data_IF_253779100276
#
_entry.id   IF_253779100276
#
_cell.length_a   1.000
_cell.length_b   1.000
_cell.length_c   1.000
_cell.angle_alpha   90.00
_cell.angle_beta   90.00
_cell.angle_gamma   90.00
#
_symmetry.space_group_name_H-M   'P 1'
#
loop_
_entity.id
_entity.type
_entity.pdbx_description
1 polymer ?
#
# COMPACT_ATOMS: atom_id res chain seq x y z
N UNK A 1 61.72 14.57 -57.26
CA UNK A 1 60.80 13.52 -57.10
C UNK A 1 59.90 13.94 -56.67
N UNK A 2 58.37 13.80 -56.91
CA UNK A 2 57.30 14.14 -56.13
C UNK A 2 56.50 13.03 -55.07
N UNK A 3 56.08 13.12 -54.13
CA UNK A 3 55.75 12.63 -53.50
C UNK A 3 54.22 11.66 -54.35
N UNK A 4 53.31 12.55 -54.88
CA UNK A 4 51.89 11.83 -55.83
C UNK A 4 52.40 11.23 -56.99
N UNK A 5 54.01 11.08 -57.44
CA UNK A 5 54.29 10.05 -58.47
C UNK A 5 53.64 8.80 -58.12
N UNK A 6 54.49 8.46 -56.79
CA UNK A 6 54.11 7.14 -56.18
C UNK A 6 52.83 6.27 -56.22
N UNK A 7 51.74 7.37 -56.06
CA UNK A 7 50.24 7.06 -55.29
C UNK A 7 50.04 6.34 -56.84
N UNK A 8 49.91 6.65 -57.81
CA UNK A 8 49.44 6.25 -59.09
C UNK A 8 49.85 4.95 -59.52
N UNK A 9 51.36 4.31 -58.97
CA UNK A 9 51.75 3.06 -59.32
C UNK A 9 51.06 1.74 -58.17
N UNK A 10 49.99 2.23 -57.29
CA UNK A 10 49.14 1.02 -56.47
C UNK A 10 47.89 0.78 -57.40
N UNK A 11 48.21 -0.39 -57.61
CA UNK A 11 46.89 -1.29 -58.18
C UNK A 11 45.95 -1.07 -57.20
N UNK A 12 44.74 -0.62 -57.56
CA UNK A 12 43.50 -0.57 -57.02
C UNK A 12 43.34 -2.07 -55.95
N UNK A 13 43.22 -3.07 -56.11
CA UNK A 13 43.41 -3.99 -55.20
C UNK A 13 44.40 -4.21 -54.04
N UNK A 14 45.67 -2.98 -53.93
CA UNK A 14 46.45 -2.64 -52.70
C UNK A 14 45.74 -1.83 -51.70
N UNK A 15 45.39 -0.43 -52.44
CA UNK A 15 44.67 0.05 -51.72
C UNK A 15 43.46 -0.56 -50.93
N UNK A 16 42.54 -1.36 -51.52
CA UNK A 16 41.00 -1.67 -50.92
C UNK A 16 41.76 -2.69 -49.85
N UNK A 17 43.01 -3.43 -50.25
CA UNK A 17 43.57 -4.17 -49.14
C UNK A 17 43.89 -3.38 -47.71
N UNK A 18 44.68 -2.05 -47.95
CA UNK A 18 44.98 -1.23 -47.24
C UNK A 18 43.60 -0.43 -46.05
N UNK A 19 42.91 -0.43 -47.14
CA UNK A 19 41.54 0.03 -46.32
C UNK A 19 41.04 -0.94 -45.22
N UNK A 20 40.39 -1.93 -45.68
CA UNK A 20 39.99 -3.44 -44.61
C UNK A 20 41.37 -3.33 -43.92
N UNK A 21 42.55 -3.64 -43.76
CA UNK A 21 43.45 -3.41 -43.05
C UNK A 21 43.71 -2.60 -41.89
N UNK A 22 43.13 -1.51 -42.12
CA UNK A 22 43.01 -0.41 -41.67
C UNK A 22 41.90 -0.22 -40.66
N UNK A 23 40.23 -0.78 -41.10
CA UNK A 23 39.30 -0.78 -41.03
C UNK A 23 39.73 -1.88 -39.92
N UNK A 24 40.30 -2.97 -39.64
CA UNK A 24 40.62 -4.08 -39.03
C UNK A 24 41.41 -3.20 -37.77
N UNK A 25 42.58 -2.89 -38.19
CA UNK A 25 43.74 -2.91 -37.22
C UNK A 25 43.08 -1.31 -36.02
N UNK A 26 42.03 -0.37 -36.52
CA UNK A 26 41.30 0.04 -35.58
C UNK A 26 39.84 -0.01 -35.19
N UNK A 27 39.06 -0.65 -36.02
CA UNK A 27 37.30 -0.99 -35.54
C UNK A 27 37.50 -2.12 -34.47
N UNK A 28 38.78 -3.42 -34.59
CA UNK A 28 38.68 -3.96 -33.50
C UNK A 28 38.98 -3.17 -32.03
N UNK A 29 40.07 -2.73 -31.88
CA UNK A 29 40.38 -2.45 -30.62
C UNK A 29 39.21 -1.25 -30.01
N UNK A 30 38.65 -0.29 -31.06
CA UNK A 30 37.36 0.75 -30.78
C UNK A 30 36.51 0.19 -30.33
N UNK A 31 36.15 -1.12 -30.79
CA UNK A 31 34.51 -1.53 -30.30
C UNK A 31 35.15 -2.70 -29.14
N UNK A 32 36.46 -3.17 -29.09
CA UNK A 32 36.66 -3.81 -27.38
C UNK A 32 36.59 -2.27 -26.24
N UNK A 33 36.65 -1.65 -26.39
CA UNK A 33 37.21 -0.40 -26.23
C UNK A 33 35.73 -0.31 -25.64
N UNK A 34 34.61 -0.01 -26.32
CA UNK A 34 33.36 0.80 -26.01
C UNK A 34 32.77 -0.63 -25.51
N UNK A 35 33.01 -1.85 -25.22
CA UNK A 35 32.15 -2.74 -24.76
C UNK A 35 33.14 -3.01 -23.19
N UNK A 36 34.28 -2.75 -23.21
CA UNK A 36 34.91 -2.69 -22.03
C UNK A 36 34.56 -1.52 -20.69
N UNK A 37 33.87 0.13 -21.46
CA UNK A 37 33.22 0.55 -20.69
C UNK A 37 31.83 0.78 -20.30
N UNK A 38 31.41 -0.23 -21.16
CA UNK A 38 29.90 -1.03 -20.19
C UNK A 38 30.29 -2.00 -19.42
N UNK A 39 31.04 -2.22 -19.42
CA UNK A 39 30.89 -3.38 -18.33
C UNK A 39 31.60 -3.10 -17.33
N UNK A 40 32.56 -1.92 -17.21
CA UNK A 40 33.13 -1.02 -15.53
C UNK A 40 31.75 -0.17 -15.19
N UNK A 41 30.86 0.02 -15.63
CA UNK A 41 29.51 0.91 -15.15
C UNK A 41 29.13 -0.30 -14.20
N UNK A 42 28.67 -1.27 -14.52
CA UNK A 42 27.82 -2.60 -14.39
C UNK A 42 28.61 -3.25 -12.96
N UNK A 43 29.72 -2.75 -12.13
CA UNK A 43 30.35 -3.47 -11.01
C UNK A 43 30.67 -2.22 -9.70
N UNK A 44 29.76 -1.40 -9.92
CA UNK A 44 29.78 -0.64 -8.24
C UNK A 44 28.47 -1.87 -7.76
N UNK A 45 29.06 -2.91 -7.08
CA UNK A 45 27.80 -3.88 -6.25
C UNK A 45 27.32 -2.69 -5.40
N UNK A 46 26.51 -3.14 -6.07
CA UNK A 46 25.22 -2.36 -4.28
C UNK A 46 25.50 -2.51 -3.04
N UNK A 47 26.25 -1.94 -2.73
CA UNK A 47 26.27 -1.00 -1.36
C UNK A 47 25.07 -1.52 -0.62
N UNK A 48 23.98 -2.38 -0.83
CA UNK A 48 22.62 -2.08 0.47
C UNK A 48 23.09 -0.88 1.01
N UNK A 49 22.90 0.33 1.23
CA UNK A 49 22.49 0.99 2.09
C UNK A 49 22.12 0.77 3.42
N UNK A 50 23.22 0.61 4.01
CA UNK A 50 22.76 0.44 5.70
C UNK A 50 21.45 1.22 5.83
N UNK A 51 20.03 0.60 6.14
CA UNK A 51 19.30 1.46 6.10
C UNK A 51 19.67 1.71 7.63
N UNK A 52 20.16 3.33 7.93
CA UNK A 52 20.34 3.70 9.41
C UNK A 52 18.57 3.49 9.78
N UNK A 53 18.48 2.06 10.17
CA UNK A 53 16.77 1.86 11.35
C UNK A 53 17.11 2.75 12.00
N UNK A 54 16.59 3.95 12.12
CA UNK A 54 16.44 4.99 13.45
C UNK A 54 15.69 4.15 14.46
N UNK A 55 17.02 4.11 15.49
CA UNK A 55 16.14 3.39 16.78
C UNK A 55 15.10 3.30 17.70
N UNK A 56 14.24 2.07 17.15
CA UNK A 56 13.14 2.77 17.61
C UNK A 56 12.31 3.55 18.79
N UNK A 57 12.05 4.50 19.14
CA UNK A 57 11.85 5.41 20.01
C UNK A 57 11.88 5.11 21.20
N UNK A 58 12.55 5.34 22.39
CA UNK A 58 12.86 5.28 23.74
C UNK A 58 11.32 4.81 23.88
N UNK A 59 10.90 3.87 24.99
CA UNK A 59 9.41 4.15 26.07
C UNK A 59 9.48 5.72 26.30
N UNK A 60 7.84 6.14 25.90
CA UNK A 60 7.60 7.44 26.45
C UNK A 60 7.13 7.33 27.75
N UNK A 61 6.45 8.30 28.43
CA UNK A 61 5.14 8.14 29.66
C UNK A 61 4.04 7.89 29.26
N UNK A 62 3.34 7.17 30.60
CA UNK A 62 1.89 6.57 30.12
C UNK A 62 0.91 8.10 30.33
N UNK A 63 -0.10 8.18 29.10
CA UNK A 63 -0.55 9.66 29.16
C UNK A 63 -1.53 9.52 30.43
N UNK A 64 -1.94 10.94 30.91
CA UNK A 64 -3.21 10.70 31.99
C UNK A 64 -4.21 10.50 31.30
N UNK A 65 -4.59 10.71 30.48
CA UNK A 65 -6.36 10.42 29.43
C UNK A 65 -6.42 9.18 29.08
N UNK A 66 -7.22 8.30 28.95
CA UNK A 66 -7.76 7.07 28.30
C UNK A 66 -7.44 7.61 27.00
N UNK A 67 -7.03 6.52 26.09
CA UNK A 67 -6.72 6.70 24.85
C UNK A 67 -8.10 6.68 24.31
N UNK A 68 -8.20 7.03 22.76
CA UNK A 68 -9.83 7.13 22.33
C UNK A 68 -9.40 7.07 21.03
N UNK A 69 -10.04 5.46 19.98
CA UNK A 69 -10.02 5.20 19.24
C UNK A 69 -10.58 5.66 18.22
N UNK A 70 -10.66 6.26 17.22
CA UNK A 70 -11.60 7.06 16.25
C UNK A 70 -11.80 5.68 15.08
N UNK A 71 -10.83 5.63 14.01
CA UNK A 71 -11.06 4.61 12.97
C UNK A 71 -9.83 4.06 12.92
N UNK A 72 -9.82 2.96 11.54
CA UNK A 72 -8.90 2.08 10.96
C UNK A 72 -8.68 3.17 9.72
N UNK A 73 -7.85 3.78 8.96
CA UNK A 73 -8.19 4.25 7.63
C UNK A 73 -6.59 3.06 6.87
N UNK A 74 -6.70 3.03 5.98
CA UNK A 74 -8.07 2.47 5.14
C UNK A 74 -8.47 1.93 5.82
N UNK A 75 -9.78 1.83 5.96
CA UNK A 75 -11.05 0.86 6.52
C UNK A 75 -11.06 -0.59 6.15
N UNK A 76 -10.42 -0.87 4.82
CA UNK A 76 -10.16 -2.02 4.30
C UNK A 76 -8.82 -1.99 3.68
N UNK A 77 -8.34 -3.20 3.73
CA UNK A 77 -6.73 -3.80 3.49
C UNK A 77 -7.17 -5.48 3.55
N UNK A 78 -5.72 -5.77 3.18
CA UNK A 78 -5.00 -7.01 3.00
C UNK A 78 -4.13 -7.36 3.76
N UNK A 79 -3.68 -8.73 4.30
CA UNK A 79 -2.83 -8.87 5.06
C UNK A 79 -1.47 -8.39 4.72
N UNK A 80 -0.54 -7.73 5.51
CA UNK A 80 0.87 -7.10 5.01
C UNK A 80 0.63 -5.44 4.79
N UNK A 81 -0.38 -5.10 4.46
CA UNK A 81 -0.91 -3.67 4.39
C UNK A 81 -0.10 -2.98 5.79
N UNK A 82 -0.01 -1.49 5.03
CA UNK A 82 -0.02 -0.49 6.34
C UNK A 82 -1.33 -0.24 6.63
N UNK A 83 -1.74 0.06 7.83
CA UNK A 83 -3.07 0.94 8.48
C UNK A 83 -2.64 1.76 9.33
N UNK A 84 -3.26 2.55 9.34
CA UNK A 84 -3.15 3.79 10.31
C UNK A 84 -4.65 3.61 11.33
N UNK A 85 -4.04 3.53 12.71
CA UNK A 85 -5.46 3.58 13.35
C UNK A 85 -5.44 4.97 14.52
N UNK A 86 -6.24 5.93 13.83
CA UNK A 86 -6.25 7.34 14.29
C UNK A 86 -7.36 7.68 15.52
N UNK A 87 -6.56 8.20 16.50
CA UNK A 87 -7.60 8.90 18.09
C UNK A 87 -6.89 9.76 18.89
N UNK A 88 -6.90 9.94 19.84
CA UNK A 88 -6.15 10.54 20.92
C UNK A 88 -5.83 9.57 22.12
N UNK A 89 -4.73 10.44 22.40
CA UNK A 89 -4.56 10.04 24.01
C UNK A 89 -3.82 8.62 23.98
N UNK A 90 -2.88 7.89 23.10
CA UNK A 90 -2.02 7.04 22.44
C UNK A 90 -0.72 7.14 23.35
N UNK A 91 -0.77 8.65 23.83
CA UNK A 91 1.36 8.69 23.96
C UNK A 91 2.31 8.93 22.95
N UNK A 92 3.23 9.31 22.89
CA UNK A 92 4.15 8.84 22.35
C UNK A 92 5.19 7.63 22.66
N UNK A 93 5.01 6.42 22.33
CA UNK A 93 5.16 5.62 22.37
C UNK A 93 5.19 5.11 23.83
N UNK A 94 4.48 5.28 24.96
CA UNK A 94 4.14 4.27 26.07
C UNK A 94 5.03 3.39 26.00
N UNK A 95 5.39 3.02 27.64
CA UNK A 95 6.45 1.90 27.78
C UNK A 95 5.43 0.89 28.07
N UNK A 96 4.05 1.06 28.21
CA UNK A 96 2.98 -0.16 28.36
C UNK A 96 2.17 -0.25 26.99
N UNK A 97 2.29 -0.79 26.22
CA UNK A 97 1.17 -0.48 25.72
C UNK A 97 0.90 -1.65 24.61
N UNK A 98 -0.47 -2.09 24.07
CA UNK A 98 -1.00 -3.25 23.55
C UNK A 98 -1.84 -2.61 22.18
N UNK A 99 -1.62 -3.45 21.14
CA UNK A 99 -2.57 -3.15 20.06
C UNK A 99 -3.04 -4.20 19.55
N UNK A 100 -4.20 -4.70 19.30
CA UNK A 100 -4.87 -5.60 18.81
C UNK A 100 -5.51 -5.60 17.19
N UNK A 101 -5.55 -5.94 16.28
CA UNK A 101 -6.43 -6.12 14.94
C UNK A 101 -7.26 -7.48 14.51
N UNK A 102 -8.58 -7.30 14.96
CA UNK A 102 -9.56 -8.16 14.47
C UNK A 102 -9.08 -9.32 15.83
N UNK A 103 -8.77 -9.55 16.95
CA UNK A 103 -8.50 -10.13 17.87
C UNK A 103 -6.82 -10.79 18.04
N UNK A 104 -5.68 -11.03 16.87
CA UNK A 104 -5.17 -10.82 16.79
C UNK A 104 -3.94 -9.48 17.30
N UNK A 105 -3.05 -10.23 18.72
CA UNK A 105 -2.01 -8.97 18.81
C UNK A 105 -0.77 -8.26 17.97
N UNK A 106 -0.64 -7.24 17.66
CA UNK A 106 0.46 -7.25 17.12
C UNK A 106 1.75 -7.17 17.96
N UNK A 107 2.62 -7.73 17.28
CA UNK A 107 4.14 -8.00 17.38
C UNK A 107 4.51 -6.27 17.69
N UNK A 108 5.47 -6.22 18.64
CA UNK A 108 6.43 -4.67 18.50
C UNK A 108 7.03 -4.22 16.77
N UNK A 109 7.24 -5.38 16.24
CA UNK A 109 8.07 -5.25 15.03
C UNK A 109 7.15 -5.17 13.51
N UNK A 110 5.68 -5.25 14.28
CA UNK A 110 4.93 -4.88 12.80
C UNK A 110 4.15 -3.18 13.47
N UNK A 111 4.29 -3.03 14.33
CA UNK A 111 4.07 -1.41 14.87
C UNK A 111 4.94 -0.76 14.35
N UNK A 112 4.83 0.20 13.02
CA UNK A 112 5.91 1.19 12.42
C UNK A 112 5.95 2.59 13.09
N UNK A 113 4.93 2.69 13.76
CA UNK A 113 4.83 4.23 14.50
C UNK A 113 4.13 4.17 15.32
N UNK A 114 4.03 4.49 16.64
CA UNK A 114 2.88 4.88 17.50
C UNK A 114 3.45 6.14 18.63
N UNK A 115 2.29 7.55 18.05
CA UNK A 115 2.18 8.86 18.07
C UNK A 115 0.96 8.86 19.19
N UNK A 116 0.37 10.20 19.91
CA UNK A 116 -0.22 10.59 20.45
C UNK A 116 -1.43 10.80 19.80
N UNK A 117 -1.55 10.51 18.68
CA UNK A 117 -2.44 10.59 17.93
C UNK A 117 -2.89 10.08 16.69
N UNK A 118 -1.99 8.75 16.54
CA UNK A 118 -1.78 8.09 15.85
C UNK A 118 -0.96 6.83 15.59
N UNK A 119 -1.32 5.46 15.28
CA UNK A 119 -0.50 4.09 15.61
C UNK A 119 -0.80 3.81 13.60
N UNK A 120 0.58 3.43 13.70
CA UNK A 120 0.61 3.17 12.23
C UNK A 120 1.46 1.21 12.39
N UNK A 121 0.65 0.20 12.10
CA UNK A 121 0.67 -0.45 12.43
C UNK A 121 0.62 -1.47 10.75
N UNK A 122 1.33 -2.57 10.52
CA UNK A 122 1.22 -4.06 9.70
C UNK A 122 -0.32 -5.05 9.71
N UNK A 123 -1.43 -4.98 8.96
CA UNK A 123 -2.13 -6.18 9.50
C UNK A 123 -1.61 -7.58 9.72
N UNK A 124 -1.72 -8.25 10.29
CA UNK A 124 -1.28 -9.34 10.41
C UNK A 124 -2.30 -10.59 10.00
N UNK A 125 -1.20 -12.26 10.12
CA UNK A 125 -2.07 -13.28 9.54
C UNK A 125 -3.09 -13.41 11.00
N UNK A 126 -4.55 -14.18 10.57
CA UNK A 126 -5.42 -14.28 11.43
C UNK A 126 -6.27 -13.26 11.81
N UNK A 127 -6.38 -12.24 11.14
CA UNK A 127 -7.72 -11.07 11.50
C UNK A 127 -8.78 -11.56 11.44
N UNK A 128 -9.79 -11.17 12.04
CA UNK A 128 -11.02 -12.09 11.69
C UNK A 128 -12.02 -10.54 10.59
N UNK A 129 -12.76 -11.22 9.53
CA UNK A 129 -13.71 -10.22 9.40
C UNK A 129 -14.51 -9.53 9.78
N UNK A 130 -14.32 -7.98 9.37
CA UNK A 130 -15.29 -7.34 10.46
C UNK A 130 -14.40 -7.03 11.83
N UNK A 131 -13.00 -7.49 11.51
CA UNK A 131 -12.61 -6.93 13.04
C UNK A 131 -12.57 -5.66 13.31
N UNK A 132 -11.59 -5.53 14.46
CA UNK A 132 -11.35 -4.29 14.97
C UNK A 132 -10.15 -3.56 15.63
N UNK A 133 -9.63 -2.83 15.43
CA UNK A 133 -8.30 -2.24 16.13
C UNK A 133 -8.51 -2.64 17.91
N UNK A 134 -7.98 -2.58 18.70
CA UNK A 134 -8.12 -2.34 19.95
C UNK A 134 -6.65 -1.91 20.44
N UNK A 135 -6.67 -0.92 21.04
CA UNK A 135 -5.69 0.06 21.83
C UNK A 135 -5.46 0.10 23.02
N UNK A 136 -4.67 -0.23 24.01
CA UNK A 136 -4.35 -0.35 25.31
C UNK A 136 -3.26 0.47 25.78
N UNK A 137 -2.72 1.34 26.75
CA UNK A 137 -2.14 1.80 27.37
C UNK A 137 -1.93 2.28 28.78
N UNK A 138 -1.18 1.26 29.30
CA UNK A 138 -1.19 1.67 30.74
C UNK A 138 -2.11 0.62 31.18
N UNK A 139 -3.09 1.08 32.21
CA UNK A 139 -3.80 0.08 33.21
C UNK A 139 -5.38 1.35 32.37
N UNK A 140 -5.13 2.05 31.69
CA UNK A 140 -6.19 2.68 31.19
C UNK A 140 -7.64 1.04 30.30
N UNK A 141 -8.81 1.69 30.40
CA UNK A 141 -9.53 1.10 29.57
C UNK A 141 -9.12 0.59 27.62
N UNK A 142 -9.52 -0.78 27.50
CA UNK A 142 -9.21 -0.79 26.08
C UNK A 142 -10.36 0.08 25.44
N UNK A 143 -9.52 0.47 24.17
CA UNK A 143 -10.13 1.66 23.35
C UNK A 143 -10.33 1.23 21.77
N UNK A 144 -11.72 1.20 21.50
CA UNK A 144 -11.90 0.18 20.21
C UNK A 144 -12.14 1.11 18.92
N UNK A 145 -11.65 0.58 17.48
CA UNK A 145 -11.92 1.28 16.43
C UNK A 145 -13.27 1.29 15.78
N UNK A 146 -13.66 1.23 14.81
CA UNK A 146 -15.03 0.89 14.01
C UNK A 146 -14.08 -0.32 13.28
N UNK A 147 -15.19 -1.53 12.78
CA UNK A 147 -14.59 -2.31 12.23
C UNK A 147 -14.06 -2.42 10.39
N UNK A 148 -12.89 -2.85 10.33
CA UNK A 148 -12.63 -2.76 9.11
C UNK A 148 -12.51 -4.50 8.23
N UNK A 149 -12.56 -3.89 6.89
CA UNK A 149 -12.48 -5.02 6.32
C UNK A 149 -11.40 -5.68 5.43
N UNK A 150 -11.36 -7.16 5.62
CA UNK A 150 -10.08 -7.94 4.92
C UNK A 150 -10.51 -8.34 3.14
N UNK A 151 -9.32 -8.11 2.89
CA UNK A 151 -9.75 -8.80 1.25
C UNK A 151 -8.47 -9.60 1.08
N UNK A 152 -8.58 -10.27 0.20
CA UNK A 152 -7.95 -11.45 -0.49
C UNK A 152 -7.74 -11.70 -2.07
N UNK A 153 -6.86 -12.48 -2.75
CA UNK A 153 -7.25 -12.53 -4.10
C UNK A 153 -8.47 -13.47 -4.79
N UNK A 154 -9.25 -13.71 -3.70
CA UNK A 154 -10.80 -14.31 -3.45
C UNK A 154 -11.90 -13.41 -3.97
N UNK A 155 -11.91 -12.36 -3.09
CA UNK A 155 -12.73 -10.87 -3.23
C UNK A 155 -12.59 -10.83 -4.82
N UNK A 156 -14.69 -10.82 -4.69
CA UNK A 156 -15.25 -10.59 -6.14
C UNK A 156 -15.52 -9.67 -6.52
N UNK A 157 -16.12 -8.85 -5.45
CA UNK A 157 -16.69 -7.76 -5.04
C UNK A 157 -16.16 -6.22 -5.31
N UNK A 158 -16.45 -5.25 -6.29
CA UNK A 158 -15.42 -4.79 -6.54
C UNK A 158 -16.48 -3.04 -6.23
N UNK A 159 -16.37 -2.50 -5.13
CA UNK A 159 -16.72 -1.01 -5.00
C UNK A 159 -15.95 0.02 -5.70
N UNK A 160 -16.83 1.11 -6.02
CA UNK A 160 -16.89 2.24 -6.36
C UNK A 160 -17.65 3.27 -6.37
N UNK A 161 -17.52 4.79 -6.33
CA UNK A 161 -17.80 5.84 -5.96
C UNK A 161 -18.44 6.62 -7.26
N UNK A 162 -19.45 6.41 -7.35
CA UNK A 162 -20.71 6.73 -8.29
C UNK A 162 -21.03 8.45 -7.92
N UNK A 163 -20.16 9.68 -7.97
CA UNK A 163 -20.56 10.65 -6.81
C UNK A 163 -20.80 10.46 -5.86
N UNK A 164 -22.17 10.63 -4.74
CA UNK A 164 -22.26 10.22 -3.27
C UNK A 164 -22.51 8.96 -3.06
N UNK A 165 -23.00 8.08 -4.05
CA UNK A 165 -23.44 6.69 -3.95
C UNK A 165 -22.21 5.36 -4.26
N UNK A 166 -22.12 5.01 -3.40
CA UNK A 166 -21.29 3.55 -3.69
C UNK A 166 -21.52 2.60 -3.70
N UNK A 167 -21.26 1.81 -5.07
CA UNK A 167 -22.02 0.67 -6.42
C UNK A 167 -20.96 0.01 -6.04
N UNK A 168 -21.18 -1.09 -6.16
CA UNK A 168 -20.86 -2.60 -6.24
C UNK A 168 -20.72 -3.70 -7.70
N UNK A 169 -19.38 -3.79 -8.08
CA UNK A 169 -19.33 -4.61 -9.14
C UNK A 169 -19.34 -6.40 -8.75
N UNK A 170 -20.33 -6.74 -9.37
CA UNK A 170 -20.32 -8.18 -8.45
C UNK A 170 -21.08 -8.66 -7.18
N UNK A 171 -21.77 -7.26 -7.27
CA UNK A 171 -22.88 -7.36 -5.90
C UNK A 171 -24.08 -8.23 -5.51
N UNK A 172 -24.02 -9.27 -6.77
CA UNK A 172 -25.53 -10.52 -6.55
C UNK A 172 -26.01 -10.69 -5.35
N UNK A 173 -24.49 -10.50 -4.59
CA UNK A 173 -24.74 -11.74 -2.85
C UNK A 173 -25.03 -10.74 -1.94
N UNK A 174 -25.14 -9.52 -2.06
CA UNK A 174 -25.13 -8.32 -1.27
C UNK A 174 -26.70 -8.60 -1.02
N UNK A 175 -27.25 -8.89 0.46
CA UNK A 175 -28.07 -8.24 0.41
C UNK A 175 -28.34 -7.33 1.92
N UNK A 176 -27.68 -6.55 2.54
CA UNK A 176 -27.78 -5.58 3.61
C UNK A 176 -26.12 -5.03 3.75
N UNK A 177 -26.51 -3.36 4.09
CA UNK A 177 -25.36 -2.56 4.60
C UNK A 177 -25.38 -2.16 5.62
N UNK A 178 -23.94 -2.05 6.28
CA UNK A 178 -23.79 -0.91 7.37
C UNK A 178 -23.01 -0.25 7.12
N UNK A 179 -23.45 1.43 7.29
CA UNK A 179 -22.01 2.51 6.88
C UNK A 179 -21.78 3.17 7.71
N UNK A 180 -20.67 3.60 8.09
CA UNK A 180 -20.46 4.89 8.93
C UNK A 180 -19.71 5.95 8.42
N UNK A 181 -20.47 7.05 8.54
CA UNK A 181 -20.02 8.27 7.82
C UNK A 181 -19.69 9.49 8.93
N UNK A 182 -19.20 10.39 8.89
CA UNK A 182 -19.03 11.28 9.75
C UNK A 182 -17.77 11.82 9.77
N UNK A 183 -16.57 12.68 10.66
CA UNK A 183 -15.57 12.88 11.04
C UNK A 183 -14.32 11.79 12.10
N UNK A 184 -13.48 12.07 12.00
CA UNK A 184 -12.11 11.61 12.28
C UNK A 184 -12.55 11.22 13.94
N UNK A 185 -13.48 12.30 14.71
CA UNK A 185 -13.26 12.09 15.88
C UNK A 185 -14.65 11.33 16.70
N UNK A 186 -15.16 11.33 15.69
CA UNK A 186 -16.72 10.88 16.06
C UNK A 186 -17.35 10.28 14.59
N UNK A 187 -18.12 9.14 14.79
CA UNK A 187 -18.61 8.45 14.19
C UNK A 187 -20.59 8.69 14.44
N UNK A 188 -20.67 9.58 13.55
CA UNK A 188 -21.77 10.40 13.19
C UNK A 188 -22.93 9.92 12.29
N UNK A 189 -23.08 8.54 12.53
CA UNK A 189 -24.16 7.46 12.25
C UNK A 189 -23.81 6.53 11.48
N UNK A 190 -24.06 5.12 12.35
CA UNK A 190 -24.43 3.81 11.80
C UNK A 190 -25.51 3.95 10.84
N UNK A 191 -25.63 3.74 9.89
CA UNK A 191 -26.49 3.45 8.86
C UNK A 191 -26.47 1.78 8.15
N UNK A 192 -27.62 1.00 8.73
CA UNK A 192 -27.74 0.01 8.22
C UNK A 192 -29.45 -0.06 7.19
N UNK A 193 -28.84 -0.78 6.08
CA UNK A 193 -29.81 -0.87 5.00
C UNK A 193 -30.10 -2.04 4.13
N UNK A 194 -31.06 -2.32 3.84
CA UNK A 194 -31.46 -4.03 3.13
C UNK A 194 -31.21 -2.98 1.64
N UNK A 195 -30.17 -4.25 0.46
CA UNK A 195 -29.77 -3.77 -0.56
C UNK A 195 -30.51 -5.33 -1.76
N UNK A 196 -31.27 -4.44 -2.86
CA UNK A 196 -31.65 -4.96 -3.66
C UNK A 196 -30.99 -5.20 -4.95
N UNK A 197 -29.91 -6.45 -4.53
CA UNK A 197 -28.78 -6.88 -5.86
C UNK A 197 -29.68 -6.64 -6.71
N UNK A 198 -28.88 -6.39 -8.09
CA UNK A 198 -28.88 -6.16 -9.24
C UNK A 198 -27.56 -7.58 -9.59
N UNK A 199 -28.31 -8.58 -10.16
CA UNK A 199 -27.42 -9.57 -10.61
C UNK A 199 -26.51 -9.54 -12.24
N UNK A 200 -27.07 -8.80 -12.73
CA UNK A 200 -27.20 -8.02 -14.07
C UNK A 200 -26.16 -6.97 -14.65
N UNK A 201 -26.00 -6.62 -13.43
CA UNK A 201 -24.23 -5.30 -13.58
C UNK A 201 -24.14 -4.63 -12.28
N UNK A 202 -24.13 -3.62 -11.85
CA UNK A 202 -23.97 -2.75 -10.77
C UNK A 202 -25.08 -2.46 -9.68
N UNK A 203 -24.72 -2.97 -8.46
CA UNK A 203 -25.78 -2.84 -7.14
C UNK A 203 -25.14 -1.73 -6.26
N UNK A 204 -26.11 -0.55 -6.44
CA UNK A 204 -26.20 0.38 -5.56
C UNK A 204 -26.19 -0.35 -4.10
N UNK A 205 -25.02 0.26 -3.43
CA UNK A 205 -25.12 -0.50 -2.08
C UNK A 205 -25.39 0.69 -0.76
N UNK A 206 -24.79 2.28 -1.00
CA UNK A 206 -24.98 3.93 -0.21
C UNK A 206 -24.68 4.39 -0.35
N UNK A 207 -25.42 5.59 -0.29
CA UNK A 207 -25.27 7.01 -0.33
C UNK A 207 -25.04 8.04 0.80
N UNK A 208 -23.49 8.77 0.57
CA UNK A 208 -23.25 8.87 1.31
C UNK A 208 -23.69 10.47 1.75
N UNK A 209 -24.34 10.70 1.63
CA UNK A 209 -25.24 12.16 0.72
C UNK A 209 -24.16 13.18 1.55
N UNK A 210 -22.81 13.17 0.66
CA UNK A 210 -21.65 13.96 0.81
C UNK A 210 -21.06 13.88 2.33
N UNK A 211 -21.08 13.16 2.81
CA UNK A 211 -20.18 12.80 3.85
C UNK A 211 -19.38 12.14 4.02
N UNK A 212 -18.41 12.14 4.75
CA UNK A 212 -16.85 11.64 4.78
C UNK A 212 -17.72 10.06 5.30
N UNK A 213 -16.63 8.93 4.37
CA UNK A 213 -16.65 7.53 4.91
C UNK A 213 -16.03 6.90 5.80
N UNK A 214 -16.28 6.14 7.06
CA UNK A 214 -15.37 6.04 8.18
C UNK A 214 -15.05 4.45 7.50
N UNK A 215 -15.95 3.44 7.35
CA UNK A 215 -15.84 2.22 7.56
C UNK A 215 -17.74 1.47 6.06
N UNK A 216 -17.55 0.40 5.97
CA UNK A 216 -18.79 -0.01 5.39
C UNK A 216 -18.22 -1.89 5.14
N UNK A 217 -19.73 -2.21 5.58
CA UNK A 217 -19.88 -3.54 5.84
C UNK A 217 -20.66 -4.27 4.85
N UNK A 218 -20.37 -5.01 3.79
CA UNK A 218 -21.34 -5.86 3.07
C UNK A 218 -22.01 -7.51 3.59
N UNK A 219 -22.94 -7.72 3.94
CA UNK A 219 -23.77 -8.91 4.32
C UNK A 219 -24.47 -9.66 3.40
N UNK A 220 -24.27 -10.93 3.49
CA UNK A 220 -25.23 -11.98 2.57
C UNK A 220 -26.80 -11.79 3.42
N UNK A 221 -27.17 -13.27 2.52
CA UNK A 221 -28.28 -12.95 2.92
C UNK A 221 -28.63 -14.05 4.78
N UNK A 222 -27.78 -14.72 4.62
CA UNK A 222 -27.04 -15.38 5.97
C UNK A 222 -26.71 -14.53 7.40
N UNK A 223 -26.04 -13.26 6.67
CA UNK A 223 -25.54 -12.28 7.85
C UNK A 223 -23.94 -12.51 7.80
N UNK A 224 -23.47 -12.92 6.68
CA UNK A 224 -21.74 -13.01 6.69
C UNK A 224 -21.44 -11.64 5.84
N UNK A 225 -20.40 -11.31 6.43
CA UNK A 225 -19.54 -9.92 6.16
C UNK A 225 -18.81 -10.24 4.78
N UNK A 226 -19.22 -9.82 3.65
CA UNK A 226 -18.74 -10.00 2.38
C UNK A 226 -17.63 -9.30 2.12
N UNK A 227 -16.43 -10.33 1.62
CA UNK A 227 -15.22 -8.86 1.55
C UNK A 227 -15.28 -8.79 0.00
N UNK A 228 -14.56 -7.52 -0.11
CA UNK A 228 -14.63 -6.19 -1.40
C UNK A 228 -13.22 -5.61 -1.09
N UNK A 229 -13.25 -5.28 -2.28
CA UNK A 229 -11.82 -4.56 -2.26
C UNK A 229 -12.38 -2.97 -3.25
N UNK A 230 -11.33 -1.85 -3.23
CA UNK A 230 -11.64 -0.84 -3.82
C UNK A 230 -10.25 -0.14 -4.69
N UNK A 231 -10.63 0.71 -5.59
CA UNK A 231 -9.29 1.11 -5.83
C UNK A 231 -8.82 2.69 -4.84
N UNK A 232 -7.95 2.53 -4.22
CA UNK A 232 -7.10 3.47 -3.30
C UNK A 232 -7.16 4.83 -3.86
N UNK A 233 -6.75 5.17 -4.78
CA UNK A 233 -6.62 6.68 -5.19
C UNK A 233 -8.50 6.95 -5.80
N UNK A 234 -9.74 6.30 -5.60
CA UNK A 234 -10.92 6.81 -6.03
C UNK A 234 -11.19 6.91 -4.20
N UNK A 235 -10.66 6.09 -3.33
CA UNK A 235 -11.14 6.33 -1.77
C UNK A 235 -10.38 7.16 -1.06
N UNK A 236 -9.17 7.84 -1.55
CA UNK A 236 -8.48 8.59 -1.09
C UNK A 236 -7.66 8.09 0.07
N UNK A 237 -7.16 6.84 -0.23
CA UNK A 237 -6.50 5.69 1.03
C UNK A 237 -4.24 5.92 0.53
#
# INVERSE_FOLDING_TARGET
MSFFDSIDRISYGKIISLGVFLALLFGVPATVLLVQQQTQIRSRAYQKPEYMVEPKPSAGPIPVESPQVGRVFPWVGKVGDIVWIQGFHFGNNPAQKSLKIGGVTIKEENIAGWQDNQIQAIIPVGVVQGGIAEVQVGNHPVSQSLPMVLYDRNAKIKLHKQGNVLVAENGGQIAKVKAWTGDENTPTEMVEGDIKPNPAGTTPVFDTAGKPMLTLLLFDTNGNILPYYVDPIEFGF
#
